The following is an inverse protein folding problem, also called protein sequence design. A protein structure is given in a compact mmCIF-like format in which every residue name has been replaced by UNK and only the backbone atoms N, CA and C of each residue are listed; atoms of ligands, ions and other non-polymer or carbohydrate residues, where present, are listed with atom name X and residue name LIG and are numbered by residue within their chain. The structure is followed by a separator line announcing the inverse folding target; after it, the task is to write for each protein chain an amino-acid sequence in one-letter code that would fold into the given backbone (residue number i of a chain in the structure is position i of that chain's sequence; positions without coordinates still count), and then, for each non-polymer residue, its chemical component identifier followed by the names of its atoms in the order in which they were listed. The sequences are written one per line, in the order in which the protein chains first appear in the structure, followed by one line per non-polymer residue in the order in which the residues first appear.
data_IF_724643706441
#
_entry.id   IF_724643706441
#
_cell.length_a   1.000
_cell.length_b   1.000
_cell.length_c   1.000
_cell.angle_alpha   90.00
_cell.angle_beta   90.00
_cell.angle_gamma   90.00
#
_symmetry.space_group_name_H-M   'P 1'
#
loop_
_entity.id
_entity.type
_entity.pdbx_description
1 polymer ?
#
# COMPACT_ATOMS: atom_id res chain seq x y z
N UNK A 1 29.42 6.99 -15.46
CA UNK A 1 28.49 6.00 -14.40
C UNK A 1 27.29 6.13 -15.09
N UNK A 2 26.91 4.91 -15.40
CA UNK A 2 25.30 4.73 -16.57
C UNK A 2 24.52 3.90 -14.74
N UNK A 3 23.37 4.42 -14.68
CA UNK A 3 22.67 3.48 -14.17
C UNK A 3 21.71 2.50 -14.84
N UNK A 4 22.12 1.44 -14.35
CA UNK A 4 21.34 0.48 -14.71
C UNK A 4 19.89 0.55 -14.02
N UNK A 5 18.77 0.98 -14.33
CA UNK A 5 17.75 0.60 -13.84
C UNK A 5 17.21 -0.56 -14.52
N UNK A 6 16.77 -1.44 -13.81
CA UNK A 6 15.77 -2.70 -14.07
C UNK A 6 14.97 -2.43 -15.25
N UNK A 7 14.46 -3.02 -16.53
CA UNK A 7 13.63 -2.73 -17.59
C UNK A 7 12.44 -3.02 -17.23
N UNK A 8 12.02 -3.84 -16.01
CA UNK A 8 10.68 -4.02 -15.69
C UNK A 8 10.71 -3.37 -13.56
N UNK A 9 10.74 -1.93 -13.59
CA UNK A 9 10.91 -1.53 -11.99
C UNK A 9 9.23 -2.17 -12.10
N UNK A 10 9.57 -3.27 -11.04
CA UNK A 10 8.00 -3.85 -10.47
C UNK A 10 6.89 -2.69 -10.23
N UNK A 11 5.98 -2.53 -11.38
CA UNK A 11 5.33 -1.39 -11.41
C UNK A 11 4.52 -0.47 -10.02
N UNK A 12 5.31 0.31 -9.74
CA UNK A 12 4.69 1.11 -8.43
C UNK A 12 3.43 1.25 -8.95
N UNK A 13 2.52 0.47 -8.46
CA UNK A 13 1.20 0.70 -8.42
C UNK A 13 1.32 2.43 -7.95
N UNK A 14 1.15 3.16 -8.68
CA UNK A 14 0.41 4.52 -8.58
C UNK A 14 -0.82 4.59 -8.49
N UNK A 15 -0.76 4.25 -7.51
CA UNK A 15 -2.39 4.40 -6.37
C UNK A 15 -2.21 5.92 -5.64
N UNK A 16 -2.59 6.61 -7.78
CA UNK A 16 -3.09 7.98 -7.38
C UNK A 16 -4.18 8.36 -6.28
N UNK A 17 -4.20 9.09 -5.25
CA UNK A 17 -3.87 8.66 -3.68
C UNK A 17 -5.50 7.88 -3.22
N UNK A 18 -5.70 7.16 -2.21
CA UNK A 18 -6.38 7.61 -1.36
C UNK A 18 -7.79 7.25 -1.59
N UNK A 19 -8.19 6.20 -2.02
CA UNK A 19 -9.45 5.60 -2.70
C UNK A 19 -9.87 4.38 -1.40
N UNK A 20 -11.39 4.46 -1.66
CA UNK A 20 -11.61 3.94 -0.68
C UNK A 20 -11.41 1.94 -1.63
N UNK A 21 -10.93 1.98 -2.71
CA UNK A 21 -10.41 0.95 -3.75
C UNK A 21 -9.27 0.28 -3.45
N UNK A 22 -8.29 1.17 -2.59
CA UNK A 22 -7.01 0.48 -2.42
C UNK A 22 -6.42 -0.67 -1.35
N UNK A 23 -7.40 -0.66 -0.15
CA UNK A 23 -7.68 -1.39 1.19
C UNK A 23 -8.42 -2.66 0.11
N UNK A 24 -9.24 -2.75 -0.55
CA UNK A 24 -9.71 -3.54 -1.47
C UNK A 24 -8.69 -4.65 -2.02
N UNK A 25 -7.80 -3.69 -3.24
CA UNK A 25 -6.58 -4.04 -3.84
C UNK A 25 -5.82 -4.19 -3.15
N UNK A 26 -5.15 -3.72 -2.16
CA UNK A 26 -3.95 -4.23 -1.26
C UNK A 26 -4.51 -5.19 -0.30
N UNK A 27 -5.54 -5.53 -0.39
CA UNK A 27 -6.39 -7.30 0.73
C UNK A 27 -6.11 -8.26 -0.36
N UNK A 28 -5.89 -8.11 -1.81
CA UNK A 28 -5.73 -9.21 -2.45
C UNK A 28 -4.39 -10.26 -2.34
N UNK A 29 -3.33 -9.09 -2.23
CA UNK A 29 -1.99 -9.76 -1.87
C UNK A 29 -1.24 -10.02 -0.34
N UNK A 30 -2.13 -8.48 0.43
CA UNK A 30 -1.90 -8.36 2.20
C UNK A 30 -2.29 -9.65 2.65
N UNK A 31 -3.56 -10.18 2.66
CA UNK A 31 -3.79 -11.55 3.44
C UNK A 31 -2.92 -12.85 3.38
N UNK A 32 -1.93 -12.70 2.31
CA UNK A 32 -0.69 -13.88 2.38
C UNK A 32 0.23 -13.48 3.13
N UNK A 33 0.38 -12.09 3.27
CA UNK A 33 1.34 -11.91 3.94
C UNK A 33 0.89 -11.67 5.71
N UNK A 34 -0.24 -11.00 5.97
CA UNK A 34 -0.65 -10.28 7.31
C UNK A 34 -1.82 -11.85 7.59
N UNK A 35 -2.58 -12.02 7.06
CA UNK A 35 -3.49 -12.91 7.17
C UNK A 35 -4.73 -12.13 8.46
N UNK A 36 -5.64 -12.50 9.22
CA UNK A 36 -6.14 -11.77 9.84
C UNK A 36 -5.55 -10.38 10.70
N UNK A 37 -4.22 -10.38 10.57
CA UNK A 37 -3.85 -9.12 10.89
C UNK A 37 -3.56 -7.87 10.12
N UNK A 38 -3.80 -8.09 8.74
CA UNK A 38 -4.24 -7.19 7.51
C UNK A 38 -5.37 -5.76 8.15
N UNK A 39 -6.31 -6.16 8.48
CA UNK A 39 -7.31 -5.63 8.86
C UNK A 39 -7.04 -4.15 10.28
N UNK A 40 -6.17 -5.11 11.08
CA UNK A 40 -5.62 -4.66 11.90
C UNK A 40 -4.74 -3.38 11.90
N UNK A 41 -3.62 -4.07 10.58
CA UNK A 41 -2.64 -2.78 10.08
C UNK A 41 -2.91 -1.55 9.40
N UNK A 42 -4.14 -2.19 8.25
CA UNK A 42 -4.68 -1.01 8.21
C UNK A 42 -5.15 0.08 8.68
N UNK A 43 -6.00 -0.49 9.84
CA UNK A 43 -6.69 0.36 11.13
C UNK A 43 -5.13 1.15 11.59
N UNK A 44 -4.46 1.09 11.72
CA UNK A 44 -3.13 1.30 12.41
C UNK A 44 -2.90 2.23 11.96
N UNK A 45 -2.37 2.05 10.62
CA UNK A 45 -1.92 2.95 9.20
C UNK A 45 -2.45 4.41 9.27
N UNK A 46 -3.95 4.11 9.28
CA UNK A 46 -5.15 4.97 9.23
C UNK A 46 -5.08 6.41 10.39
N UNK A 47 -4.87 6.09 11.58
CA UNK A 47 -4.01 6.63 12.69
C UNK A 47 -3.43 6.97 12.70
N UNK A 48 -2.38 6.64 12.38
CA UNK A 48 -0.65 7.23 12.27
C UNK A 48 -0.52 7.92 11.21
N UNK A 49 -0.98 7.36 9.98
CA UNK A 49 -0.75 8.20 8.82
C UNK A 49 -1.99 8.63 7.81
N UNK A 50 -2.79 9.24 8.19
CA UNK A 50 -3.72 9.36 7.51
C UNK A 50 -3.73 10.23 6.01
N UNK A 51 -3.07 10.74 5.80
CA UNK A 51 -2.44 11.07 4.92
C UNK A 51 -1.56 10.21 3.56
N UNK A 52 -1.33 8.87 4.22
CA UNK A 52 -0.71 8.29 3.55
C UNK A 52 0.71 8.24 2.96
N UNK A 53 1.50 9.08 4.03
CA UNK A 53 2.70 10.22 3.66
C UNK A 53 3.34 9.17 3.53
N UNK A 54 3.68 8.10 3.86
CA UNK A 54 4.98 6.58 4.38
C UNK A 54 4.12 5.51 3.15
N UNK A 55 3.97 6.11 1.59
CA UNK A 55 3.71 4.95 0.93
C UNK A 55 4.94 4.43 0.06
N UNK A 56 4.74 2.91 -0.71
CA UNK A 56 5.47 2.20 -1.73
C UNK A 56 4.71 1.41 -2.34
N UNK A 57 5.41 0.88 -3.09
CA UNK A 57 4.49 -0.67 -4.36
C UNK A 57 3.66 -1.00 -3.34
N UNK A 58 3.98 -1.92 -2.00
CA UNK A 58 3.46 -2.52 -1.26
C UNK A 58 3.13 -2.28 0.18
N UNK A 59 2.97 -0.92 0.59
CA UNK A 59 2.80 -0.61 1.62
C UNK A 59 0.73 -0.83 1.88
N UNK A 60 0.82 -0.36 3.01
CA UNK A 60 -0.78 -0.54 3.33
C UNK A 60 -1.25 0.10 3.66
N UNK A 61 -2.56 1.04 2.77
CA UNK A 61 -2.93 2.13 2.96
C UNK A 61 -4.09 2.29 3.51
N UNK A 62 -4.37 3.27 4.12
CA UNK A 62 -4.95 3.78 5.25
C UNK A 62 -6.70 3.74 4.74
N UNK A 63 -7.54 3.40 5.66
CA UNK A 63 -9.08 3.83 5.35
C UNK A 63 -9.26 5.23 5.27
N UNK A 64 -10.36 5.59 4.04
CA UNK A 64 -10.58 6.76 4.03
C UNK A 64 -11.92 6.64 4.74
N UNK A 65 -12.62 7.57 5.39
CA UNK A 65 -13.75 7.88 6.13
C UNK A 65 -14.87 8.82 5.16
#
# INVERSE_FOLDING_TARGET
MTPHVSKNPRAANVTDGTSNNSVIHARSWGIRYFSKNFDRLVRAKTKIDPENVFNNAQSIPPLQY
#
